data_IF_235785791301
#
_entry.id   IF_235785791301
#
_cell.length_a   1.000
_cell.length_b   1.000
_cell.length_c   1.000
_cell.angle_alpha   90.00
_cell.angle_beta   90.00
_cell.angle_gamma   90.00
#
_symmetry.space_group_name_H-M   'P 1'
#
loop_
_entity.id
_entity.type
_entity.pdbx_description
1 polymer ?
#
# COMPACT_ATOMS: atom_id res chain seq x y z
N UNK A 1 -16.40 -6.57 -35.79
CA UNK A 1 -15.09 -6.23 -35.35
C UNK A 1 -14.43 -4.65 -34.60
N UNK A 2 -14.62 -3.76 -34.94
CA UNK A 2 -14.86 -2.56 -33.76
C UNK A 2 -14.36 -2.78 -32.47
N UNK A 3 -15.19 -3.25 -31.99
CA UNK A 3 -15.54 -3.16 -30.25
C UNK A 3 -14.80 -4.33 -30.18
N UNK A 4 -14.31 -5.66 -30.37
CA UNK A 4 -13.63 -6.64 -30.13
C UNK A 4 -11.84 -6.02 -30.24
N UNK A 5 -11.56 -5.09 -30.99
CA UNK A 5 -10.55 -4.70 -30.98
C UNK A 5 -10.03 -3.57 -30.36
N UNK A 6 -11.20 -3.07 -29.73
CA UNK A 6 -11.02 -1.52 -28.75
C UNK A 6 -10.93 -2.31 -27.56
N UNK A 7 -11.44 -3.65 -26.82
CA UNK A 7 -11.32 -4.08 -25.83
C UNK A 7 -10.19 -4.97 -25.94
N UNK A 8 -9.53 -5.46 -26.64
CA UNK A 8 -8.23 -6.20 -26.69
C UNK A 8 -7.17 -4.75 -26.99
N UNK A 9 -7.31 -4.10 -27.29
CA UNK A 9 -6.15 -2.72 -26.71
C UNK A 9 -6.17 -2.23 -25.40
N UNK A 10 -7.43 -2.55 -24.87
CA UNK A 10 -7.68 -2.04 -23.23
C UNK A 10 -6.77 -3.02 -22.68
N UNK A 11 -6.84 -4.56 -22.93
CA UNK A 11 -6.40 -5.09 -22.15
C UNK A 11 -4.73 -5.18 -22.13
N UNK A 12 -4.39 -5.21 -22.92
CA UNK A 12 -2.85 -4.90 -23.84
C UNK A 12 -2.42 -3.86 -23.04
N UNK A 13 -3.48 -2.28 -22.76
CA UNK A 13 -2.58 -1.34 -22.11
C UNK A 13 -1.79 -1.62 -20.77
N UNK A 14 -2.97 -2.05 -19.81
CA UNK A 14 -2.76 -2.52 -18.56
C UNK A 14 -2.23 -3.58 -17.91
N UNK A 15 -1.74 -4.90 -19.27
CA UNK A 15 -1.13 -6.05 -19.13
C UNK A 15 0.56 -5.23 -19.03
N UNK A 16 0.40 -4.65 -19.69
CA UNK A 16 2.26 -3.81 -20.32
C UNK A 16 2.28 -2.74 -19.10
N UNK A 17 1.23 -2.16 -18.71
CA UNK A 17 1.65 -1.38 -17.19
C UNK A 17 1.95 -2.50 -16.22
N UNK A 18 1.39 -3.12 -15.88
CA UNK A 18 1.63 -4.02 -14.86
C UNK A 18 3.03 -4.88 -14.69
N UNK A 19 3.32 -5.43 -15.92
CA UNK A 19 4.51 -5.81 -16.46
C UNK A 19 5.75 -4.76 -15.96
N UNK A 20 5.74 -3.74 -16.49
CA UNK A 20 6.57 -2.77 -16.47
C UNK A 20 6.58 -2.57 -14.94
N UNK A 21 5.51 -2.75 -14.46
CA UNK A 21 5.57 -2.07 -13.00
C UNK A 21 6.20 -3.56 -12.47
N UNK A 22 6.09 -4.59 -12.53
CA UNK A 22 6.76 -6.05 -11.99
C UNK A 22 8.07 -5.81 -11.84
N UNK A 23 8.70 -5.88 -13.80
CA UNK A 23 9.92 -5.42 -13.79
C UNK A 23 11.11 -4.26 -13.45
N UNK A 24 10.15 -3.11 -13.06
CA UNK A 24 10.85 -2.51 -12.62
C UNK A 24 10.97 -1.63 -10.98
N UNK A 25 9.94 -2.32 -10.33
CA UNK A 25 10.05 -2.46 -9.06
C UNK A 25 9.85 -3.39 -8.22
N UNK A 26 10.30 -4.76 -9.02
CA UNK A 26 10.97 -6.37 -9.03
C UNK A 26 12.58 -6.16 -9.57
N UNK A 27 13.21 -4.71 -10.18
CA UNK A 27 14.83 -4.72 -9.71
C UNK A 27 15.34 -4.29 -8.68
N UNK A 28 16.35 -5.15 -8.37
CA UNK A 28 17.21 -5.28 -6.81
C UNK A 28 16.20 -5.39 -5.78
N UNK A 29 15.49 -6.52 -5.85
CA UNK A 29 14.38 -6.89 -4.78
C UNK A 29 15.34 -6.79 -3.47
N UNK A 30 16.44 -7.68 -4.01
CA UNK A 30 17.55 -7.67 -2.43
C UNK A 30 18.09 -6.30 -2.15
N UNK A 31 17.98 -5.29 -2.60
CA UNK A 31 18.52 -4.46 -1.75
C UNK A 31 18.09 -3.76 -0.29
N UNK A 32 19.36 -3.57 0.06
CA UNK A 32 19.05 -3.46 1.33
C UNK A 32 18.28 -4.59 1.99
N UNK A 33 19.34 -6.11 2.53
CA UNK A 33 18.78 -6.79 3.36
C UNK A 33 18.84 -6.59 5.02
N UNK A 34 19.65 -5.40 5.08
CA UNK A 34 19.64 -4.78 6.45
C UNK A 34 18.87 -3.43 7.05
N UNK A 35 17.77 -3.35 6.16
CA UNK A 35 16.67 -2.08 6.21
C UNK A 35 16.45 -2.12 8.14
N UNK A 36 17.32 -0.76 8.20
CA UNK A 36 16.12 -0.70 9.71
C UNK A 36 15.01 -0.34 9.52
N UNK A 37 13.98 -0.16 10.93
CA UNK A 37 12.41 0.38 10.93
C UNK A 37 11.25 -1.00 10.64
N UNK A 38 10.50 -0.45 10.67
CA UNK A 38 9.09 -1.44 10.59
C UNK A 38 9.71 -2.87 9.42
N UNK A 39 10.20 -2.10 8.33
CA UNK A 39 10.74 -3.53 7.93
C UNK A 39 11.14 -4.65 8.31
N UNK A 40 12.18 -4.08 8.91
CA UNK A 40 12.71 -5.13 10.30
C UNK A 40 12.07 -5.85 10.87
N UNK A 41 10.72 -5.19 11.67
CA UNK A 41 9.86 -5.60 12.50
C UNK A 41 8.83 -6.47 11.72
N UNK A 42 8.45 -6.52 10.64
CA UNK A 42 8.24 -7.32 9.61
C UNK A 42 8.81 -8.26 9.02
N UNK A 43 10.14 -8.14 8.91
CA UNK A 43 10.77 -9.29 8.52
C UNK A 43 11.32 -10.26 9.52
N UNK A 44 11.67 -10.29 10.35
CA UNK A 44 11.83 -10.88 11.76
C UNK A 44 10.14 -11.46 11.93
N UNK A 45 8.94 -10.26 12.43
CA UNK A 45 7.39 -11.35 12.33
C UNK A 45 7.53 -12.98 11.61
N UNK A 46 7.40 -12.15 10.36
CA UNK A 46 6.97 -13.21 8.88
C UNK A 46 7.93 -14.43 9.57
N UNK A 47 9.76 -14.15 9.60
CA UNK A 47 10.04 -15.30 10.05
C UNK A 47 9.84 -15.98 10.92
N UNK A 48 9.54 -15.50 12.40
CA UNK A 48 9.11 -16.37 13.29
C UNK A 48 8.26 -17.68 13.19
N UNK A 49 7.07 -16.56 12.14
CA UNK A 49 5.35 -17.01 11.74
C UNK A 49 5.86 -18.67 11.06
N UNK A 50 6.94 -18.27 9.93
CA UNK A 50 7.50 -19.60 9.25
C UNK A 50 8.20 -20.46 10.04
N UNK A 51 8.81 -20.10 10.82
CA UNK A 51 10.06 -20.84 11.27
C UNK A 51 9.54 -21.51 12.49
N UNK A 52 7.54 -21.42 12.83
CA UNK A 52 7.27 -21.92 13.78
C UNK A 52 7.12 -21.36 15.82
N UNK A 53 8.28 -20.38 15.08
CA UNK A 53 8.49 -19.32 16.64
C UNK A 53 7.96 -18.49 17.06
N UNK A 54 7.86 -18.21 17.94
CA UNK A 54 6.56 -16.83 19.12
C UNK A 54 6.61 -16.15 17.77
N UNK A 55 5.17 -15.34 18.19
CA UNK A 55 4.44 -14.81 17.15
C UNK A 55 4.66 -12.91 17.66
N UNK A 56 5.60 -12.61 16.81
CA UNK A 56 5.98 -11.48 17.06
C UNK A 56 5.17 -9.88 16.19
N UNK A 57 5.15 -8.77 17.19
CA UNK A 57 4.60 -7.54 16.40
C UNK A 57 3.53 -7.69 16.10
N UNK A 58 2.76 -8.18 17.50
CA UNK A 58 1.42 -8.64 17.39
C UNK A 58 0.61 -7.28 17.48
N UNK A 59 0.86 -6.12 17.43
CA UNK A 59 0.14 -4.93 17.31
C UNK A 59 -0.74 -4.79 15.53
N UNK A 60 -0.10 -6.25 14.69
CA UNK A 60 -0.45 -5.97 13.69
C UNK A 60 -1.18 -7.21 13.23
N UNK A 61 -2.16 -7.41 12.57
CA UNK A 61 -3.20 -8.89 12.15
C UNK A 61 -1.96 -9.21 11.06
N UNK A 62 -2.24 -10.56 10.92
CA UNK A 62 -1.25 -11.47 10.79
C UNK A 62 -1.05 -11.87 9.16
N UNK A 63 -2.37 -11.87 8.62
CA UNK A 63 -2.21 -12.22 7.32
C UNK A 63 -0.81 -11.87 6.22
N UNK A 64 -0.69 -10.71 6.58
CA UNK A 64 0.71 -10.12 5.42
C UNK A 64 1.89 -10.78 6.02
N UNK A 65 1.76 -11.20 7.30
CA UNK A 65 3.39 -11.28 7.81
C UNK A 65 3.58 -13.08 7.37
N UNK A 66 2.26 -13.65 7.24
CA UNK A 66 2.51 -15.11 7.33
C UNK A 66 2.08 -15.22 5.87
N UNK A 67 1.97 -14.45 4.57
CA UNK A 67 2.05 -14.97 3.20
C UNK A 67 3.58 -13.80 3.08
N UNK A 68 4.20 -13.64 3.24
CA UNK A 68 5.71 -12.62 3.48
C UNK A 68 6.63 -14.22 4.18
N UNK A 69 6.27 -14.91 5.40
CA UNK A 69 7.00 -16.29 5.65
C UNK A 69 6.91 -16.88 4.89
N UNK A 70 5.46 -17.51 4.41
CA UNK A 70 5.64 -18.59 3.26
C UNK A 70 6.61 -18.10 1.90
N UNK A 71 6.27 -16.89 1.00
CA UNK A 71 7.18 -16.80 0.39
C UNK A 71 8.73 -16.46 0.87
N UNK A 72 8.96 -16.48 1.51
CA UNK A 72 10.33 -16.26 1.78
C UNK A 72 11.02 -17.90 2.02
N UNK A 73 10.37 -18.91 2.53
CA UNK A 73 10.38 -20.40 2.61
C UNK A 73 10.23 -20.71 0.91
N UNK A 74 9.55 -20.67 0.12
CA UNK A 74 9.33 -20.59 -0.85
C UNK A 74 10.50 -20.78 -1.99
N UNK A 75 10.83 -19.18 -1.68
CA UNK A 75 11.82 -18.60 -2.63
C UNK A 75 13.25 -19.17 -1.57
N UNK A 76 13.26 -19.58 -0.62
CA UNK A 76 14.65 -20.25 -0.21
C UNK A 76 14.89 -21.62 -0.64
N UNK A 77 13.95 -22.26 -0.70
CA UNK A 77 13.42 -23.97 -1.33
C UNK A 77 14.05 -24.04 -2.50
N UNK A 78 13.94 -22.94 -3.23
CA UNK A 78 14.21 -22.72 -4.85
C UNK A 78 15.80 -22.49 -5.09
N UNK A 79 16.72 -21.84 -4.00
CA UNK A 79 18.03 -21.49 -3.58
C UNK A 79 18.43 -19.94 -3.93
N UNK A 80 16.91 -19.13 -4.17
CA UNK A 80 16.88 -17.70 -4.15
C UNK A 80 16.82 -16.92 -2.64
N UNK A 81 17.25 -15.95 -2.55
CA UNK A 81 17.57 -14.86 -0.88
C UNK A 81 15.96 -14.72 -0.28
N UNK A 82 15.64 -15.84 0.95
CA UNK A 82 14.39 -15.23 0.94
C UNK A 82 14.01 -13.81 1.62
N UNK A 83 15.17 -12.90 1.72
CA UNK A 83 14.46 -11.44 1.73
C UNK A 83 13.64 -10.77 0.15
N UNK A 84 14.04 -11.42 -0.89
CA UNK A 84 13.61 -11.34 -2.01
C UNK A 84 12.07 -12.02 -1.95
N UNK A 85 11.93 -13.24 -1.46
CA UNK A 85 10.84 -13.78 -0.91
C UNK A 85 9.56 -13.23 -0.57
N UNK A 86 10.19 -12.59 0.67
CA UNK A 86 9.46 -11.41 1.55
C UNK A 86 8.73 -10.71 1.15
N UNK A 87 9.36 -9.78 0.09
CA UNK A 87 8.39 -8.61 -0.89
C UNK A 87 7.80 -9.26 -1.86
N UNK A 88 7.57 -10.39 -2.07
CA UNK A 88 7.16 -10.35 -3.34
C UNK A 88 5.49 -10.11 -2.94
N UNK A 89 4.95 -10.47 -1.72
CA UNK A 89 3.69 -10.56 -1.63
C UNK A 89 3.04 -9.03 -1.38
N UNK A 90 4.15 -7.69 -1.27
CA UNK A 90 3.50 -6.60 -1.10
C UNK A 90 4.36 -6.08 -2.83
N UNK A 91 4.68 -6.85 -3.59
CA UNK A 91 5.12 -6.51 -5.05
C UNK A 91 3.65 -7.13 -6.37
N UNK A 92 4.08 -8.11 -5.69
CA UNK A 92 2.25 -8.81 -6.50
C UNK A 92 0.93 -7.79 -5.74
N UNK A 93 0.46 -7.16 -4.66
CA UNK A 93 -0.36 -6.62 -4.37
C UNK A 93 -0.22 -5.08 -4.64
N UNK A 94 1.19 -4.02 -5.20
CA UNK A 94 1.03 -3.16 -5.56
C UNK A 94 0.72 -3.47 -7.19
N UNK A 95 0.91 -4.07 -7.92
CA UNK A 95 0.67 -4.61 -9.00
C UNK A 95 -1.04 -5.26 -9.53
N UNK A 96 -1.28 -5.55 -8.43
CA UNK A 96 -2.84 -5.91 -8.27
C UNK A 96 -3.49 -4.34 -7.98
N UNK A 97 -3.15 -3.74 -6.91
CA UNK A 97 -3.54 -2.54 -6.78
C UNK A 97 -3.68 -1.69 -8.37
N UNK A 98 -2.79 -1.48 -8.92
CA UNK A 98 -2.75 -0.54 -10.14
C UNK A 98 -3.57 -1.36 -10.88
N UNK A 99 -4.07 -2.98 -11.18
CA UNK A 99 -4.88 -3.53 -11.97
C UNK A 99 -6.19 -3.74 -11.43
N UNK A 100 -6.30 -3.25 -9.89
CA UNK A 100 -7.82 -2.80 -9.91
C UNK A 100 -8.58 -1.55 -9.93
N UNK A 101 -7.39 -1.04 -9.63
CA UNK A 101 -7.56 0.65 -10.21
C UNK A 101 -8.29 1.10 -11.35
N UNK A 102 -7.49 0.25 -12.60
CA UNK A 102 -7.57 0.61 -13.60
C UNK A 102 -9.18 -0.25 -14.01
N UNK A 103 -9.52 -1.58 -13.54
CA UNK A 103 -10.35 -2.33 -13.36
C UNK A 103 -11.77 -1.45 -13.24
N UNK A 104 -11.64 -1.09 -11.21
CA UNK A 104 -12.64 -0.52 -11.00
C UNK A 104 -13.25 0.82 -12.13
N UNK A 105 -12.42 1.75 -13.09
CA UNK A 105 -12.43 2.54 -13.90
C UNK A 105 -13.17 2.50 -14.82
N UNK A 106 -12.51 1.23 -15.39
CA UNK A 106 -12.76 0.75 -16.78
C UNK A 106 -14.26 0.36 -16.90
N UNK A 107 -14.64 -0.08 -15.65
CA UNK A 107 -16.39 -1.19 -15.49
C UNK A 107 -17.23 0.35 -15.04
N UNK A 108 -17.12 0.60 -13.96
CA UNK A 108 -18.10 1.79 -13.72
C UNK A 108 -18.02 2.98 -13.71
N UNK A 109 -16.86 3.71 -14.51
CA UNK A 109 -16.35 4.83 -15.22
C UNK A 109 -16.64 4.86 -16.74
N UNK A 110 -15.23 4.79 -17.24
CA UNK A 110 -15.06 5.58 -18.49
C UNK A 110 -14.01 5.04 -18.54
N UNK A 111 -13.85 4.07 -19.96
CA UNK A 111 -12.38 3.68 -20.65
C UNK A 111 -11.21 4.50 -20.37
N UNK A 112 -11.48 5.88 -20.40
CA UNK A 112 -10.45 7.24 -20.34
C UNK A 112 -10.26 7.11 -19.00
N UNK A 113 -11.41 7.40 -18.39
CA UNK A 113 -10.93 7.51 -17.18
C UNK A 113 -9.95 5.93 -16.18
N UNK A 114 -10.15 5.09 -16.93
CA UNK A 114 -9.17 3.60 -16.70
C UNK A 114 -7.59 4.11 -16.60
N UNK A 115 -7.35 4.88 -18.12
CA UNK A 115 -6.21 4.68 -18.56
C UNK A 115 -5.75 6.01 -17.56
N UNK A 116 -6.40 6.99 -17.71
CA UNK A 116 -6.01 8.31 -16.51
C UNK A 116 -5.73 7.83 -15.10
N UNK A 117 -6.51 7.21 -14.64
CA UNK A 117 -6.25 6.62 -13.56
C UNK A 117 -5.23 5.55 -12.87
N UNK A 118 -5.37 4.50 -13.73
CA UNK A 118 -3.89 3.85 -13.91
C UNK A 118 -2.76 5.05 -13.89
N UNK A 119 -2.40 5.41 -14.87
CA UNK A 119 -1.22 6.48 -15.08
C UNK A 119 -0.94 7.27 -13.90
N UNK A 120 -2.16 7.89 -13.34
CA UNK A 120 -1.76 8.77 -11.88
C UNK A 120 -1.18 7.92 -10.83
N UNK A 121 -1.43 7.16 -10.63
CA UNK A 121 -1.21 6.19 -9.56
C UNK A 121 0.40 5.45 -9.65
N UNK A 122 0.54 4.80 -10.89
CA UNK A 122 1.39 4.02 -11.31
C UNK A 122 3.06 5.59 -11.55
N UNK A 123 2.56 6.94 -11.82
CA UNK A 123 3.02 8.18 -11.66
C UNK A 123 3.16 8.48 -10.08
N UNK A 124 3.51 7.53 -8.88
CA UNK A 124 3.25 8.11 -7.13
C UNK A 124 3.99 7.00 -7.16
N UNK A 125 5.43 7.68 -6.43
CA UNK A 125 6.14 7.07 -5.74
C UNK A 125 6.04 6.25 -4.79
N UNK A 126 4.87 6.51 -3.62
CA UNK A 126 4.58 5.56 -2.95
C UNK A 126 4.33 4.26 -3.10
N UNK A 127 2.95 4.06 -4.09
CA UNK A 127 2.90 2.84 -5.14
C UNK A 127 4.41 1.82 -4.92
N UNK A 128 5.38 2.39 -5.30
CA UNK A 128 6.48 1.81 -5.79
C UNK A 128 7.40 1.49 -4.43
N UNK A 129 7.66 2.88 -3.54
CA UNK A 129 8.35 2.18 -2.08
C UNK A 129 7.43 1.40 -1.36
N UNK A 130 6.63 1.01 -1.76
CA UNK A 130 5.38 0.01 -0.47
C UNK A 130 5.70 -1.22 -1.37
N UNK A 131 5.39 -1.17 -2.56
CA UNK A 131 5.23 -2.34 -3.38
C UNK A 131 6.85 -3.14 -2.90
N UNK A 132 7.65 -2.22 -2.84
CA UNK A 132 9.24 -3.29 -2.65
C UNK A 132 9.69 -3.72 -1.31
N UNK A 133 9.09 -2.72 -0.03
CA UNK A 133 9.18 -3.52 1.32
C UNK A 133 8.56 -4.63 1.99
N UNK A 134 8.98 -4.99 2.31
CA UNK A 134 8.10 -5.42 3.20
C UNK A 134 7.44 -5.48 4.40
N UNK A 135 5.85 -5.15 3.66
CA UNK A 135 5.35 -3.96 4.42
C UNK A 135 3.67 -4.73 4.56
N UNK A 136 2.99 -4.62 5.49
CA UNK A 136 1.43 -5.15 5.43
C UNK A 136 0.39 -4.34 4.66
N UNK A 137 1.04 -2.99 4.17
CA UNK A 137 0.03 -1.52 3.34
C UNK A 137 -0.88 -2.25 2.69
N UNK A 138 0.30 -2.93 1.38
CA UNK A 138 0.20 -3.25 -0.33
C UNK A 138 -1.11 -4.35 0.32
N UNK A 139 -0.09 -5.12 0.82
CA UNK A 139 -1.40 -6.42 1.01
C UNK A 139 -3.12 -6.29 1.38
N UNK A 140 -2.56 -5.58 2.16
CA UNK A 140 -4.06 -4.59 3.44
C UNK A 140 -4.79 -3.68 1.67
N UNK A 141 -3.63 -3.21 0.88
CA UNK A 141 -4.58 -2.48 -0.02
C UNK A 141 -4.94 -3.10 -1.33
N UNK A 142 -4.84 -3.87 -1.76
CA UNK A 142 -4.79 -5.08 -2.65
C UNK A 142 -6.32 -5.64 -2.36
N UNK A 143 -6.37 -6.16 -0.95
CA UNK A 143 -7.55 -6.50 -1.47
C UNK A 143 -9.11 -5.62 -0.60
N UNK A 144 -8.60 -4.13 -0.17
CA UNK A 144 -9.43 -3.34 -0.21
C UNK A 144 -9.85 -3.06 -1.28
N UNK A 145 -9.18 -2.87 -2.40
CA UNK A 145 -9.09 -2.76 -3.22
C UNK A 145 -10.45 -3.32 -4.50
N UNK A 146 -9.86 -4.55 -4.49
CA UNK A 146 -10.90 -6.05 -4.20
C UNK A 146 -12.07 -6.01 -3.79
N UNK A 147 -12.35 -5.46 -2.28
CA UNK A 147 -13.85 -5.04 -2.07
C UNK A 147 -14.43 -4.13 -2.04
N UNK A 148 -13.52 -3.34 -2.63
CA UNK A 148 -14.06 -2.17 -3.16
C UNK A 148 -14.89 -2.33 -4.76
N UNK A 149 -14.07 -2.82 -5.47
CA UNK A 149 -14.42 -3.05 -6.91
C UNK A 149 -15.63 -4.27 -7.12
N UNK A 150 -15.96 -5.45 -5.85
CA UNK A 150 -16.99 -5.91 -5.57
C UNK A 150 -18.16 -5.38 -5.07
N UNK A 151 -17.86 -4.67 -4.40
CA UNK A 151 -19.29 -3.76 -3.64
C UNK A 151 -19.54 -3.25 -4.61
N UNK A 152 -18.69 -2.18 -5.72
CA UNK A 152 -19.65 -1.48 -7.19
C UNK A 152 -20.44 -2.54 -7.41
N UNK A 153 -19.86 -3.31 -8.09
CA UNK A 153 -20.24 -4.31 -8.47
C UNK A 153 -21.86 -5.02 -8.33
N UNK A 154 -21.87 -5.22 -6.78
CA UNK A 154 -23.11 -5.13 -6.56
C UNK A 154 -24.12 -4.21 -6.74
N UNK A 155 -23.36 -2.44 -5.80
CA UNK A 155 -24.24 -1.32 -6.45
C UNK A 155 -24.29 -1.28 -7.92
N UNK A 156 -23.85 -1.00 -8.51
CA UNK A 156 -24.04 -0.11 -9.66
C UNK A 156 -24.33 -1.27 -10.82
N UNK A 157 -23.62 -2.86 -10.61
CA UNK A 157 -23.96 -3.75 -12.03
C UNK A 157 -25.15 -4.58 -11.20
N UNK A 158 -25.68 -4.87 -10.51
CA UNK A 158 -26.42 -5.79 -9.76
C UNK A 158 -26.37 -7.10 -9.26
N UNK A 159 -24.86 -7.01 -9.61
CA UNK A 159 -24.27 -8.18 -9.83
C UNK A 159 -24.25 -8.84 -7.41
N UNK A 160 -25.18 -9.74 -7.21
CA UNK A 160 -25.33 -10.13 -6.00
C UNK A 160 -24.35 -11.14 -5.49
N UNK A 161 -24.05 -12.13 -6.20
CA UNK A 161 -22.97 -12.50 -6.27
C UNK A 161 -21.20 -12.20 -5.21
N UNK A 162 -21.21 -11.15 -5.66
CA UNK A 162 -20.43 -9.69 -5.33
C UNK A 162 -20.15 -9.37 -3.92
N UNK A 163 -21.45 -8.80 -3.53
CA UNK A 163 -21.27 -8.64 -2.00
C UNK A 163 -21.05 -9.52 -1.04
N UNK A 164 -20.92 -10.83 -1.31
CA UNK A 164 -19.94 -11.79 0.07
C UNK A 164 -19.07 -12.10 -0.36
N UNK A 165 -18.48 -11.57 -1.66
CA UNK A 165 -16.78 -11.46 -2.45
C UNK A 165 -16.17 -9.81 -2.16
N UNK A 166 -16.92 -9.11 -1.52
CA UNK A 166 -16.29 -7.99 -1.36
C UNK A 166 -16.41 -8.03 0.37
N UNK A 167 -17.24 -8.83 0.72
CA UNK A 167 -16.95 -9.24 2.60
C UNK A 167 -15.78 -9.68 2.84
N UNK A 168 -15.58 -10.74 1.49
CA UNK A 168 -14.33 -11.87 2.14
C UNK A 168 -13.23 -10.85 1.93
N UNK A 169 -12.86 -10.29 0.59
CA UNK A 169 -12.10 -9.35 -0.17
C UNK A 169 -11.55 -8.36 1.44
N UNK A 170 -12.71 -7.77 1.93
CA UNK A 170 -12.47 -6.76 2.87
C UNK A 170 -12.16 -7.26 4.48
N UNK A 171 -12.16 -8.78 4.45
CA UNK A 171 -12.07 -9.89 5.76
C UNK A 171 -10.62 -10.03 5.54
N UNK A 172 -9.97 -10.25 4.20
CA UNK A 172 -8.57 -10.71 4.03
C UNK A 172 -7.71 -8.99 4.19
N UNK A 173 -8.49 -7.53 4.08
CA UNK A 173 -7.49 -6.67 4.02
C UNK A 173 -7.69 -6.27 5.50
N UNK A 174 -8.37 -6.54 6.05
CA UNK A 174 -8.47 -6.19 7.85
C UNK A 174 -7.69 -7.41 8.60
N UNK A 175 -7.54 -8.38 8.18
CA UNK A 175 -6.43 -9.54 8.18
C UNK A 175 -4.95 -9.38 8.05
N UNK A 176 -4.52 -8.27 7.23
CA UNK A 176 -3.40 -7.76 6.67
C UNK A 176 -3.04 -6.48 7.54
N UNK A 177 -4.15 -5.37 7.67
CA UNK A 177 -3.65 -4.06 8.15
C UNK A 177 -5.31 -3.69 8.88
N UNK A 178 -5.51 -2.79 9.70
CA UNK A 178 -6.64 -2.95 10.39
C UNK A 178 -7.57 -1.68 9.48
N UNK A 179 -6.65 -0.68 8.33
CA UNK A 179 -6.85 0.55 8.02
C UNK A 179 -8.24 0.30 6.88
N UNK A 180 -8.90 -0.81 6.65
CA UNK A 180 -10.15 -0.98 5.71
C UNK A 180 -11.26 -0.99 7.04
N UNK A 181 -10.79 -1.25 8.12
CA UNK A 181 -12.10 -0.81 9.15
C UNK A 181 -13.07 0.28 9.06
N UNK A 182 -12.61 1.52 8.45
CA UNK A 182 -13.69 2.95 8.48
C UNK A 182 -14.11 2.11 7.09
N UNK A 183 -14.13 1.42 6.71
CA UNK A 183 -15.51 0.68 5.22
C UNK A 183 -16.34 0.04 5.71
N UNK A 184 -15.97 -0.57 6.68
CA UNK A 184 -17.28 -1.27 6.85
C UNK A 184 -18.84 -0.40 8.01
N UNK A 185 -18.64 0.63 8.67
CA UNK A 185 -19.30 1.25 8.83
C UNK A 185 -20.58 1.70 7.71
N UNK A 186 -19.31 2.09 6.87
CA UNK A 186 -20.23 2.31 5.59
C UNK A 186 -20.55 1.73 4.54
N UNK A 187 -19.96 0.44 3.83
CA UNK A 187 -20.84 -0.58 3.50
C UNK A 187 -21.72 -0.94 4.01
N UNK A 188 -22.27 -1.09 5.46
CA UNK A 188 -23.26 -1.43 6.15
C UNK A 188 -24.48 -0.21 6.53
N UNK A 189 -24.45 0.63 6.39
CA UNK A 189 -24.87 2.02 6.60
C UNK A 189 -25.36 2.23 4.92
N UNK A 190 -24.88 2.04 3.94
CA UNK A 190 -25.34 1.75 2.48
C UNK A 190 -26.05 0.21 2.07
N UNK A 191 -25.78 -0.46 2.76
CA UNK A 191 -26.79 -1.98 2.80
C UNK A 191 -28.06 -1.50 3.54
N UNK A 192 -27.60 -0.92 4.36
CA UNK A 192 -29.03 -0.71 5.33
C UNK A 192 -30.28 0.27 4.98
N UNK A 193 -29.51 1.33 4.27
CA UNK A 193 -30.42 2.47 3.56
C UNK A 193 -31.29 1.46 2.45
N UNK A 194 -30.60 0.52 1.83
CA UNK A 194 -31.22 -0.10 0.62
C UNK A 194 -32.06 -0.98 1.66
N UNK A 195 -32.21 -1.09 2.68
CA UNK A 195 -33.45 -2.42 3.03
C UNK A 195 -32.68 -3.88 3.10
N UNK A 196 -31.41 -3.93 2.61
CA UNK A 196 -30.86 -4.77 2.32
C UNK A 196 -30.56 -6.13 3.12
N UNK A 197 -31.36 -6.51 4.33
CA UNK A 197 -30.82 -7.13 5.31
C UNK A 197 -29.93 -9.19 5.11
N UNK A 198 -30.39 -9.40 4.22
CA UNK A 198 -29.45 -10.71 3.40
C UNK A 198 -28.11 -10.06 2.72
N UNK A 199 -28.37 -8.71 2.03
CA UNK A 199 -26.81 -8.44 1.43
C UNK A 199 -25.86 -8.35 2.92
N UNK A 200 -26.45 -7.50 4.15
CA UNK A 200 -25.87 -7.10 4.90
C UNK A 200 -25.34 -8.47 5.59
N UNK A 201 -26.02 -9.45 5.72
CA UNK A 201 -25.77 -10.89 6.39
C UNK A 201 -24.39 -11.57 5.74
N UNK A 202 -24.71 -11.58 4.06
CA UNK A 202 -23.67 -11.88 3.59
C UNK A 202 -22.21 -11.22 3.27
N UNK A 203 -22.58 -10.08 3.22
CA UNK A 203 -21.43 -9.10 3.48
C UNK A 203 -20.10 -9.73 5.04
N UNK A 204 -20.76 -9.54 6.16
CA UNK A 204 -20.50 -9.92 7.10
C UNK A 204 -20.32 -11.09 6.94
N UNK A 205 -21.05 -12.03 7.13
CA UNK A 205 -20.66 -13.35 6.89
C UNK A 205 -18.64 -13.81 6.15
N UNK A 206 -18.91 -13.22 4.94
CA UNK A 206 -17.64 -13.12 4.30
C UNK A 206 -16.56 -12.47 4.84
N UNK A 207 -16.86 -11.36 5.18
CA UNK A 207 -15.49 -10.84 5.85
C UNK A 207 -15.03 -11.34 7.21
N UNK A 208 -16.02 -11.85 8.06
CA UNK A 208 -15.91 -12.50 9.35
C UNK A 208 -15.03 -13.94 8.85
N UNK A 209 -15.52 -14.50 8.01
CA UNK A 209 -14.82 -15.99 7.42
C UNK A 209 -13.42 -15.68 7.33
N UNK A 210 -13.45 -14.52 6.20
CA UNK A 210 -12.09 -14.59 5.63
C UNK A 210 -10.95 -13.84 6.83
N UNK A 211 -11.49 -12.82 7.68
CA UNK A 211 -11.02 -12.19 8.59
C UNK A 211 -10.12 -13.34 9.26
N UNK A 212 -10.67 -14.33 9.75
CA UNK A 212 -10.81 -15.45 11.07
C UNK A 212 -9.51 -16.41 9.70
N UNK A 213 -9.66 -16.56 8.48
CA UNK A 213 -8.76 -17.38 7.31
C UNK A 213 -7.68 -16.69 7.58
N UNK A 214 -7.52 -15.63 7.42
CA UNK A 214 -6.41 -14.44 7.23
C UNK A 214 -5.25 -14.59 8.50
N UNK A 215 -6.27 -14.57 9.57
CA UNK A 215 -5.38 -14.79 10.75
C UNK A 215 -4.99 -16.38 11.50
N UNK A 216 -5.49 -16.63 10.54
CA UNK A 216 -5.60 -18.29 10.85
C UNK A 216 -3.78 -19.10 11.70
N UNK A 217 -2.93 -18.43 11.11
CA UNK A 217 -1.46 -18.48 11.92
C UNK A 217 -1.82 -18.40 13.52
N UNK A 218 -2.33 -17.37 13.96
CA UNK A 218 -2.76 -16.93 15.32
C UNK A 218 -3.28 -18.12 16.07
N UNK A 219 -3.66 -19.22 15.43
CA UNK A 219 -4.82 -20.12 16.33
C UNK A 219 -4.21 -21.64 16.12
N UNK A 220 -2.86 -21.42 16.08
CA UNK A 220 -1.98 -22.47 15.88
C UNK A 220 -1.50 -22.89 17.36
N UNK A 221 -1.59 -21.04 18.00
CA UNK A 221 -1.00 -21.63 19.63
C UNK A 221 -2.04 -20.95 20.58
N UNK A 222 -3.24 -20.47 19.94
CA UNK A 222 -4.06 -19.84 21.02
C UNK A 222 -5.60 -20.15 20.51
N UNK A 223 -6.36 -19.96 21.94
CA UNK A 223 -7.72 -20.38 21.75
C UNK A 223 -8.65 -19.30 20.55
N UNK A 224 -10.13 -19.19 20.57
CA UNK A 224 -10.68 -18.30 19.29
C UNK A 224 -10.78 -17.48 20.64
N UNK A 225 -10.96 -17.55 21.30
CA UNK A 225 -11.45 -16.62 22.58
C UNK A 225 -10.43 -15.10 22.44
N UNK A 226 -9.28 -15.62 22.53
CA UNK A 226 -8.16 -14.90 22.66
C UNK A 226 -7.94 -13.62 21.49
N UNK A 227 -8.34 -14.11 20.38
CA UNK A 227 -8.69 -13.16 18.52
C UNK A 227 -9.37 -12.00 19.39
N UNK A 228 -10.41 -11.88 20.32
CA UNK A 228 -11.15 -10.49 20.75
C UNK A 228 -10.21 -9.74 21.87
N UNK A 229 -9.31 -10.41 22.73
CA UNK A 229 -8.22 -10.09 24.03
C UNK A 229 -6.92 -9.59 23.07
N UNK A 230 -6.60 -9.60 22.37
CA UNK A 230 -5.37 -9.82 21.35
C UNK A 230 -5.56 -8.48 20.60
N UNK A 231 -7.06 -8.09 19.60
CA UNK A 231 -7.50 -7.19 19.12
C UNK A 231 -7.83 -5.88 19.93
N UNK A 232 -8.29 -6.04 21.06
CA UNK A 232 -8.58 -5.25 21.89
C UNK A 232 -6.75 -4.41 22.39
N UNK A 233 -5.82 -5.62 22.69
CA UNK A 233 -4.66 -4.86 23.45
C UNK A 233 -4.06 -4.37 21.92
N UNK A 234 -3.86 -4.80 20.77
CA UNK A 234 -3.94 -4.35 19.58
C UNK A 234 -4.39 -3.02 19.42
N UNK A 235 -5.77 -2.45 19.55
CA UNK A 235 -5.94 -1.11 19.73
C UNK A 235 -6.00 -0.59 20.73
N UNK A 236 -5.63 -0.89 21.98
CA UNK A 236 -5.18 0.06 23.13
C UNK A 236 -3.57 0.64 22.40
N UNK A 237 -2.58 -0.14 22.61
CA UNK A 237 -1.14 -0.38 21.89
C UNK A 237 -1.31 1.18 20.77
N UNK A 238 -1.98 1.05 19.58
CA UNK A 238 -2.21 2.03 18.84
C UNK A 238 -2.77 3.00 19.16
N UNK A 239 -3.22 3.46 20.37
CA UNK A 239 -4.06 4.85 20.71
C UNK A 239 -3.09 5.22 22.01
N UNK A 240 -2.11 4.22 22.82
CA UNK A 240 -1.38 4.64 23.84
C UNK A 240 0.24 4.66 23.43
N UNK A 241 0.84 3.88 22.47
CA UNK A 241 2.03 3.56 22.25
C UNK A 241 2.66 5.27 21.18
N UNK A 242 3.76 5.27 22.21
CA UNK A 242 4.30 7.11 21.78
C UNK A 242 5.01 6.69 20.14
N UNK A 243 5.22 7.76 19.25
CA UNK A 243 5.67 7.53 17.47
C UNK A 243 7.21 7.80 17.96
N UNK A 244 8.04 6.46 17.35
CA UNK A 244 9.53 6.11 16.92
C UNK A 244 9.59 7.27 16.71
N UNK A 245 9.16 8.21 15.65
CA UNK A 245 10.01 9.24 14.66
C UNK A 245 9.03 10.51 14.84
N UNK A 246 8.18 11.39 15.77
CA UNK A 246 7.44 12.05 16.05
C UNK A 246 7.63 13.28 15.13
N UNK A 247 9.57 13.60 14.59
CA UNK A 247 9.21 14.94 14.39
C UNK A 247 9.43 14.62 12.37
N UNK A 248 9.52 13.45 12.33
CA UNK A 248 9.17 12.78 10.56
C UNK A 248 7.43 12.85 10.58
N UNK A 249 6.62 13.44 11.65
CA UNK A 249 5.36 13.58 10.88
C UNK A 249 4.78 14.30 9.81
N UNK A 250 3.71 14.30 9.59
CA UNK A 250 2.72 15.22 8.86
C UNK A 250 1.58 15.28 9.11
N UNK A 251 0.89 16.55 9.62
CA UNK A 251 -0.83 16.36 9.81
C UNK A 251 -1.37 15.58 8.79
N UNK A 252 -2.66 15.20 8.88
CA UNK A 252 -3.26 14.60 7.91
C UNK A 252 -3.78 15.62 6.46
N UNK A 253 -4.08 16.71 6.89
CA UNK A 253 -4.73 17.81 6.28
C UNK A 253 -3.45 18.46 4.92
N UNK A 254 -2.08 18.00 5.18
CA UNK A 254 -1.19 18.49 4.79
C UNK A 254 -0.86 17.57 3.29
N UNK A 255 -1.46 16.58 3.24
CA UNK A 255 -0.97 15.26 2.70
C UNK A 255 -1.04 15.42 1.31
N UNK A 256 -2.39 16.18 0.35
CA UNK A 256 -2.96 16.62 -0.57
C UNK A 256 -2.33 17.84 -0.96
N UNK A 257 -1.61 18.72 -0.59
CA UNK A 257 -1.25 19.65 -0.89
C UNK A 257 0.17 20.67 -0.56
N UNK A 258 0.75 19.91 0.37
CA UNK A 258 2.42 19.99 0.87
C UNK A 258 3.07 19.17 0.34
N UNK A 259 4.07 19.90 -0.97
CA UNK A 259 5.57 18.71 -1.55
C UNK A 259 5.81 17.99 -0.05
N UNK A 260 6.18 17.32 0.02
CA UNK A 260 6.53 16.00 1.29
C UNK A 260 7.43 14.78 0.96
N UNK A 261 8.39 14.65 1.26
CA UNK A 261 8.73 13.36 0.96
C UNK A 261 9.76 12.75 2.03
N UNK A 262 9.86 11.50 2.04
CA UNK A 262 10.46 10.50 3.20
C UNK A 262 11.24 9.87 3.10
N UNK A 263 12.43 9.49 3.46
CA UNK A 263 13.72 8.65 3.82
C UNK A 263 12.98 7.89 4.41
N UNK A 264 12.93 6.18 3.66
CA UNK A 264 12.91 4.94 4.06
C UNK A 264 14.14 4.33 4.55
N UNK A 265 15.06 4.41 3.74
CA UNK A 265 16.45 4.54 4.02
C UNK A 265 17.69 5.17 2.89
N UNK A 266 18.83 5.04 3.75
CA UNK A 266 19.52 6.06 3.00
C UNK A 266 20.85 5.69 3.80
N UNK A 267 21.51 4.56 2.52
CA UNK A 267 23.01 3.96 2.73
C UNK A 267 24.08 4.98 2.07
N UNK A 268 25.40 5.43 2.83
CA UNK A 268 26.13 6.00 1.96
C UNK A 268 27.89 4.90 1.50
N UNK A 269 27.75 4.60 0.74
CA UNK A 269 28.92 3.64 0.00
C UNK A 269 30.43 4.04 -0.19
N UNK A 270 29.86 5.74 -0.37
CA UNK A 270 31.38 6.43 -0.76
C UNK A 270 30.54 8.23 -0.36
N UNK A 271 31.41 9.11 0.04
CA UNK A 271 31.19 10.36 -0.03
C UNK A 271 30.61 10.85 -1.00
N UNK A 272 30.11 10.21 -2.42
CA UNK A 272 29.75 11.38 -3.41
C UNK A 272 28.96 10.16 -3.90
N UNK A 273 28.30 9.16 -3.50
CA UNK A 273 27.37 8.39 -3.91
C UNK A 273 26.31 7.70 -2.34
N UNK A 274 24.81 7.85 -2.55
CA UNK A 274 24.32 7.79 -1.66
C UNK A 274 22.76 6.23 -2.23
N UNK A 275 22.45 5.51 -1.87
CA UNK A 275 21.63 4.74 -2.41
C UNK A 275 20.56 4.91 -1.59
N UNK A 276 19.03 4.93 -1.82
CA UNK A 276 17.61 5.67 -0.97
C UNK A 276 17.06 5.48 -1.84
N UNK A 277 16.09 4.69 -0.54
CA UNK A 277 14.88 4.45 -0.85
C UNK A 277 13.65 5.72 -0.36
N UNK A 278 12.99 6.51 -1.16
CA UNK A 278 12.60 7.67 -0.48
C UNK A 278 10.78 8.05 -1.28
N UNK A 279 10.19 8.11 -0.53
CA UNK A 279 8.96 8.26 -1.34
C UNK A 279 8.25 9.85 -1.31
N UNK A 280 8.04 10.14 -2.57
CA UNK A 280 8.23 11.53 -2.62
C UNK A 280 6.71 11.59 -3.27
N UNK A 281 6.07 12.62 -2.76
CA UNK A 281 4.52 13.29 -2.92
C UNK A 281 4.61 14.13 -4.57
N UNK A 282 3.95 13.12 -4.87
CA UNK A 282 3.87 13.88 -6.73
C UNK A 282 2.85 14.73 -6.94
N UNK A 283 2.57 16.07 -6.02
CA UNK A 283 1.32 17.00 -6.34
C UNK A 283 1.33 17.38 -7.83
N UNK A 284 1.45 16.93 -8.67
CA UNK A 284 0.59 16.96 -9.82
C UNK A 284 -0.44 15.35 -9.98
N UNK A 285 -0.62 14.59 -8.96
CA UNK A 285 -1.20 13.38 -8.97
C UNK A 285 -2.48 13.63 -7.95
N UNK A 286 -3.21 15.08 -7.53
CA UNK A 286 -3.48 15.88 -6.56
C UNK A 286 -3.67 16.99 -6.65
N UNK A 287 -3.04 17.49 -7.54
CA UNK A 287 -3.35 18.68 -8.64
C UNK A 287 -4.93 19.10 -8.90
N UNK A 288 -5.65 18.65 -8.85
CA UNK A 288 -7.33 18.30 -9.48
C UNK A 288 -7.74 18.01 -7.51
N UNK A 289 -7.63 17.71 -7.14
CA UNK A 289 -8.17 16.71 -5.71
C UNK A 289 -9.25 17.24 -5.04
N UNK A 290 -9.63 19.05 -5.03
CA UNK A 290 -10.45 19.87 -5.02
C UNK A 290 -11.68 19.93 -6.27
N UNK A 291 -11.44 19.93 -7.47
CA UNK A 291 -12.64 19.63 -8.47
C UNK A 291 -12.98 18.63 -8.40
N UNK A 292 -12.20 17.39 -8.07
CA UNK A 292 -12.35 16.48 -7.85
C UNK A 292 -13.54 15.50 -7.22
N UNK A 293 -13.39 15.90 -6.07
CA UNK A 293 -14.25 15.97 -5.01
C UNK A 293 -15.92 16.82 -5.78
N UNK A 294 -15.98 17.40 -6.13
CA UNK A 294 -17.25 18.25 -6.67
C UNK A 294 -17.75 17.21 -7.62
N UNK A 295 -17.11 16.84 -9.08
CA UNK A 295 -16.76 16.64 -9.86
C UNK A 295 -17.54 15.05 -9.66
N UNK A 296 -16.47 13.94 -8.43
CA UNK A 296 -16.75 12.76 -8.01
C UNK A 296 -18.51 13.00 -7.41
N UNK A 297 -18.57 13.75 -6.94
CA UNK A 297 -19.68 13.77 -6.18
C UNK A 297 -21.02 14.10 -7.40
N UNK A 298 -20.70 14.57 -8.50
CA UNK A 298 -21.74 14.57 -9.67
C UNK A 298 -21.69 13.46 -10.98
N UNK A 299 -20.50 12.62 -10.31
CA UNK A 299 -20.44 11.94 -11.71
C UNK A 299 -21.11 10.37 -11.51
N UNK A 300 -22.19 10.54 -11.50
CA UNK A 300 -23.54 9.16 -11.07
C UNK A 300 -22.87 8.80 -9.83
N UNK A 301 -23.65 7.12 -9.33
CA UNK A 301 -23.66 6.31 -8.42
C UNK A 301 -22.06 5.78 -7.91
N UNK A 302 -21.43 5.73 -9.02
CA UNK A 302 -20.19 5.08 -9.05
C UNK A 302 -18.93 6.66 -8.43
N UNK A 303 -19.39 7.53 -9.14
CA UNK A 303 -18.58 8.27 -8.69
C UNK A 303 -18.57 8.92 -7.10
N UNK A 304 -20.05 9.04 -6.62
CA UNK A 304 -20.20 8.82 -5.45
C UNK A 304 -19.76 8.20 -4.42
N UNK A 305 -19.87 6.57 -4.86
CA UNK A 305 -19.45 5.61 -3.52
C UNK A 305 -17.70 5.48 -3.75
N UNK A 306 -17.07 5.86 -4.76
CA UNK A 306 -15.88 6.12 -4.86
C UNK A 306 -15.49 7.14 -3.58
N UNK A 307 -16.22 8.38 -3.88
CA UNK A 307 -15.87 9.60 -3.15
C UNK A 307 -16.43 9.28 -1.64
N UNK A 308 -17.09 8.60 -1.02
CA UNK A 308 -17.76 8.21 0.03
C UNK A 308 -16.42 7.47 0.73
N UNK A 309 -16.23 6.11 -0.35
CA UNK A 309 -14.80 5.28 0.54
C UNK A 309 -13.59 6.04 0.63
N UNK A 310 -13.27 7.07 -0.16
CA UNK A 310 -12.35 7.74 -0.18
C UNK A 310 -12.42 8.82 1.31
N UNK A 311 -13.48 9.36 1.54
CA UNK A 311 -13.63 10.42 2.89
C UNK A 311 -13.42 9.15 3.78
N UNK A 312 -14.12 8.06 3.89
CA UNK A 312 -13.83 7.06 4.82
C UNK A 312 -12.80 6.51 5.06
N UNK A 313 -12.01 6.55 4.39
CA UNK A 313 -10.66 6.15 4.67
C UNK A 313 -9.77 7.36 5.15
N UNK A 314 -9.82 8.46 4.56
CA UNK A 314 -8.93 9.98 5.04
C UNK A 314 -9.59 10.31 5.80
N UNK A 315 -10.63 11.11 6.55
CA UNK A 315 -10.75 11.84 7.26
C UNK A 315 -10.93 11.07 8.62
N UNK A 316 -10.98 9.77 9.09
CA UNK A 316 -10.06 9.71 10.39
C UNK A 316 -8.83 9.61 10.59
N UNK A 317 -8.13 10.64 9.78
CA UNK A 317 -6.78 10.38 9.84
C UNK A 317 -6.60 12.20 10.60
N UNK A 318 -7.64 12.94 10.46
CA UNK A 318 -8.02 14.09 11.00
C UNK A 318 -7.65 14.47 12.49
N UNK A 319 -8.21 13.03 12.86
CA UNK A 319 -8.64 13.00 14.35
C UNK A 319 -7.54 11.83 15.59
N UNK A 320 -6.82 11.23 14.33
CA UNK A 320 -5.78 10.97 15.32
C UNK A 320 -4.83 11.52 15.88
N UNK A 321 -4.71 11.20 17.50
CA UNK A 321 -4.01 12.42 18.41
C UNK A 321 -2.03 11.54 18.25
N UNK A 322 -2.12 11.22 17.63
CA UNK A 322 -0.67 10.54 17.61
C UNK A 322 0.38 11.16 16.50
N UNK A 323 1.68 11.59 16.20
CA UNK A 323 2.04 11.45 14.68
C UNK A 323 1.79 11.04 13.53
N UNK A 324 1.40 11.37 12.40
CA UNK A 324 0.58 10.55 11.43
C UNK A 324 1.99 11.10 10.22
N UNK A 325 2.27 10.44 9.40
CA UNK A 325 3.27 10.13 8.43
C UNK A 325 2.30 9.93 6.74
N UNK A 326 2.93 11.24 6.23
CA UNK A 326 2.25 10.96 4.64
C UNK A 326 1.78 10.14 4.08
N UNK A 327 2.86 8.92 4.37
CA UNK A 327 2.87 7.59 3.52
C UNK A 327 1.00 6.58 3.80
N UNK A 328 0.91 7.19 5.05
CA UNK A 328 -0.93 6.93 5.51
C UNK A 328 -2.10 7.69 4.32
N UNK A 329 -1.19 8.18 3.07
CA UNK A 329 -2.14 8.67 2.46
C UNK A 329 -2.58 7.32 1.18
N UNK A 330 -1.59 6.48 1.60
CA UNK A 330 -1.30 5.44 0.16
C UNK A 330 -2.28 4.37 0.39
N UNK A 331 -3.36 4.31 1.41
CA UNK A 331 -4.94 3.63 1.28
C UNK A 331 -5.48 4.56 0.44
N UNK A 332 -5.85 5.44 0.29
CA UNK A 332 -6.99 6.41 -0.37
C UNK A 332 -6.73 7.39 -1.46
N UNK A 333 -5.03 6.51 -1.81
CA UNK A 333 -4.13 7.62 -2.57
C UNK A 333 -5.35 6.70 -4.38
N UNK A 334 -5.44 5.17 -4.84
CA UNK A 334 -5.99 5.17 -5.75
C UNK A 334 -7.27 5.22 -6.18
N UNK A 335 -8.52 6.21 -4.91
CA UNK A 335 -9.30 6.09 -5.46
C UNK A 335 -9.41 7.90 -5.32
N UNK A 336 -8.07 8.25 -4.80
CA UNK A 336 -8.20 9.93 -5.31
C UNK A 336 -7.63 9.63 -6.99
N UNK A 337 -6.48 8.60 -7.11
CA UNK A 337 -6.96 8.83 -8.88
C UNK A 337 -7.88 9.05 -9.41
N UNK A 338 -8.87 7.63 -9.10
CA UNK A 338 -9.86 7.66 -9.74
C UNK A 338 -10.61 8.48 -9.84
N UNK A 339 -10.76 9.51 -8.71
CA UNK A 339 -11.74 11.18 -9.00
C UNK A 339 -11.26 11.73 -9.76
N UNK A 340 -9.84 12.07 -9.29
CA UNK A 340 -9.14 13.01 -10.44
C UNK A 340 -8.97 12.61 -12.45
N UNK A 341 -9.54 11.26 -12.40
CA UNK A 341 -9.58 10.72 -13.71
C UNK A 341 -11.06 10.92 -14.42
N UNK A 342 -11.43 10.72 -12.97
CA UNK A 342 -12.54 11.32 -13.58
C UNK A 342 -13.00 13.02 -14.50
N UNK A 343 -12.32 13.44 -13.53
CA UNK A 343 -12.12 14.97 -13.65
C UNK A 343 -11.64 15.56 -15.04
N UNK A 344 -10.71 15.12 -15.14
CA UNK A 344 -10.04 14.61 -16.44
C UNK A 344 -10.57 14.31 -17.91
N UNK A 345 -11.38 13.51 -17.79
CA UNK A 345 -12.11 12.53 -18.50
C UNK A 345 -13.02 13.82 -19.28
N UNK A 346 -13.60 14.51 -18.01
CA UNK A 346 -14.82 15.73 -18.61
C UNK A 346 -14.56 16.70 -19.04
N UNK A 347 -13.28 16.87 -18.68
CA UNK A 347 -12.18 18.24 -19.53
C UNK A 347 -11.43 17.78 -20.53
N UNK A 348 -11.48 16.57 -21.08
CA UNK A 348 -10.94 15.39 -22.12
C UNK A 348 -11.75 16.90 -23.48
N UNK A 349 -12.49 16.42 -23.64
CA UNK A 349 -13.12 16.84 -25.10
C UNK A 349 -13.24 18.60 -25.30
N UNK A 350 -12.88 19.13 -24.17
CA UNK A 350 -12.95 20.75 -24.31
C UNK A 350 -11.55 21.11 -23.91
N UNK A 351 -10.41 20.55 -23.31
CA UNK A 351 -9.43 21.22 -22.92
C UNK A 351 -7.99 19.68 -22.73
N UNK A 352 -8.50 18.69 -24.25
CA UNK A 352 -7.59 17.93 -24.34
C UNK A 352 -6.01 17.42 -23.96
N UNK A 353 -5.13 18.94 -24.45
CA UNK A 353 -4.05 19.14 -24.38
C UNK A 353 -3.57 19.29 -22.86
N UNK A 354 -4.58 20.57 -22.23
CA UNK A 354 -3.91 20.40 -20.87
C UNK A 354 -4.46 19.34 -19.99
N UNK A 355 -5.47 18.07 -20.36
CA UNK A 355 -6.09 17.24 -19.05
C UNK A 355 -5.28 15.80 -19.70
N UNK A 356 -4.69 16.18 -21.00
CA UNK A 356 -3.20 14.94 -21.28
C UNK A 356 -1.71 15.67 -21.16
N UNK A 357 -1.44 16.78 -20.76
CA UNK A 357 -0.38 17.21 -20.18
C UNK A 357 0.06 17.11 -18.54
N UNK A 358 -1.57 16.91 -17.91
CA UNK A 358 -1.01 16.58 -16.55
C UNK A 358 -0.47 15.24 -16.25
N UNK A 359 -1.16 13.78 -16.66
CA UNK A 359 -0.40 12.94 -15.90
C UNK A 359 1.01 13.00 -17.09
N UNK A 360 1.00 13.10 -17.81
CA UNK A 360 2.23 13.48 -18.71
C UNK A 360 3.51 13.68 -17.77
N UNK A 361 2.97 15.17 -17.04
CA UNK A 361 3.91 15.74 -16.58
C UNK A 361 3.93 14.96 -15.24
N UNK A 362 2.79 14.20 -14.86
CA UNK A 362 3.10 13.34 -13.44
C UNK A 362 4.06 12.29 -13.53
N UNK A 363 4.25 11.80 -14.80
CA UNK A 363 5.32 10.78 -15.38
C UNK A 363 6.91 11.21 -15.62
N UNK A 364 6.93 12.27 -15.80
CA UNK A 364 8.21 12.92 -15.76
C UNK A 364 8.64 13.40 -14.36
N UNK A 365 7.80 13.64 -13.59
CA UNK A 365 8.41 14.06 -12.33
C UNK A 365 8.23 12.65 -11.42
N UNK A 366 7.95 11.75 -11.70
CA UNK A 366 7.72 10.43 -11.19
C UNK A 366 9.14 9.43 -11.62
N UNK A 367 9.41 10.37 -13.22
CA UNK A 367 10.78 9.64 -13.20
C UNK A 367 12.10 10.00 -12.70
N UNK A 368 12.13 11.53 -12.66
CA UNK A 368 13.04 12.14 -11.32
C UNK A 368 13.01 11.60 -10.29
N UNK A 369 11.92 11.00 -9.80
CA UNK A 369 11.79 10.53 -8.76
C UNK A 369 12.41 9.33 -8.75
N UNK A 370 12.59 8.60 -9.45
CA UNK A 370 12.19 6.80 -9.75
C UNK A 370 13.37 6.28 -9.16
N UNK A 371 14.81 6.61 -9.20
CA UNK A 371 16.29 6.16 -8.88
C UNK A 371 16.09 6.14 -7.59
N UNK A 372 15.70 6.77 -6.52
CA UNK A 372 15.79 7.21 -5.13
C UNK A 372 14.03 6.16 -4.63
N UNK A 373 13.34 6.18 -5.39
CA UNK A 373 11.88 5.27 -5.28
C UNK A 373 12.03 3.80 -5.42
N UNK A 374 13.01 3.54 -5.93
CA UNK A 374 13.76 2.19 -6.40
C UNK A 374 15.25 1.54 -5.47
N UNK A 375 15.80 2.23 -4.87
CA UNK A 375 16.71 2.08 -4.18
C UNK A 375 18.09 1.67 -4.97
N UNK A 376 17.72 2.94 -6.32
CA UNK A 376 19.36 2.94 -6.88
C UNK A 376 20.20 3.55 -6.12
N UNK A 377 21.54 3.41 -6.56
CA UNK A 377 22.77 4.53 -6.35
C UNK A 377 22.65 5.58 -6.90
N UNK A 378 22.46 6.69 -6.40
CA UNK A 378 22.76 8.21 -6.93
C UNK A 378 23.48 9.26 -6.81
N UNK A 379 23.96 10.10 -6.89
CA UNK A 379 24.84 10.92 -6.62
C UNK A 379 24.54 12.05 -5.45
N UNK A 380 25.20 11.99 -4.18
CA UNK A 380 24.74 13.19 -3.08
C UNK A 380 24.53 14.27 -3.38
N UNK A 381 24.66 15.24 -4.97
CA UNK A 381 23.99 15.68 -5.26
C UNK A 381 22.80 16.06 -5.56
N UNK A 382 22.76 14.92 -6.70
CA UNK A 382 21.50 14.39 -7.19
C UNK A 382 20.42 14.52 -6.13
N UNK A 383 20.50 13.12 -4.91
CA UNK A 383 19.96 13.28 -3.48
C UNK A 383 20.06 15.07 -2.68
N UNK A 384 20.93 15.46 -2.87
CA UNK A 384 20.33 17.05 -2.29
C UNK A 384 19.60 17.90 -2.96
N UNK A 385 19.22 17.86 -3.78
CA UNK A 385 18.55 18.54 -4.86
C UNK A 385 16.89 17.70 -4.95
N UNK A 386 16.86 16.68 -4.87
CA UNK A 386 15.67 15.65 -4.12
C UNK A 386 15.01 16.09 -2.90
N UNK A 387 16.20 16.33 -1.95
CA UNK A 387 15.65 16.99 -0.50
C UNK A 387 15.47 18.57 -0.78
N UNK A 388 15.84 19.15 -1.58
CA UNK A 388 15.33 20.98 -1.70
C UNK A 388 13.56 20.95 -2.15
N UNK A 389 13.23 19.58 -2.76
CA UNK A 389 11.97 19.84 -2.90
C UNK A 389 10.95 19.72 -1.71
N UNK A 390 11.43 19.29 -0.57
CA UNK A 390 10.74 18.76 0.41
C UNK A 390 9.81 20.55 1.18
N UNK A 391 9.12 20.28 1.60
CA UNK A 391 8.44 21.30 2.19
C UNK A 391 8.78 21.28 3.80
N UNK A 392 8.75 20.16 4.37
CA UNK A 392 9.10 20.21 6.08
C UNK A 392 10.98 20.21 6.32
N UNK A 393 11.44 20.62 5.37
CA UNK A 393 13.24 20.74 5.27
C UNK A 393 13.65 20.21 5.93
N UNK A 394 13.30 18.88 6.36
CA UNK A 394 13.76 17.66 6.79
C UNK A 394 15.39 17.15 6.71
N UNK A 395 16.19 17.28 8.33
CA UNK A 395 17.51 16.28 7.19
C UNK A 395 17.57 15.52 6.83
N UNK A 396 18.80 15.28 5.89
CA UNK A 396 18.28 14.37 4.40
C UNK A 396 19.37 13.22 5.17
N UNK A 397 19.79 13.68 6.88
CA UNK A 397 20.18 12.23 7.16
C UNK A 397 19.61 11.38 8.44
N UNK A 398 17.94 11.97 8.41
CA UNK A 398 16.91 11.34 9.38
C UNK A 398 16.06 10.97 8.11
N UNK A 399 15.82 9.33 7.91
CA UNK A 399 15.25 8.55 7.49
C UNK A 399 13.62 8.12 8.57
N UNK A 400 13.01 8.30 8.56
CA UNK A 400 11.43 7.81 8.91
C UNK A 400 12.03 6.34 10.10
N UNK A 401 12.88 5.31 9.61
CA UNK A 401 13.34 4.40 10.40
C UNK A 401 14.84 4.77 11.24
N UNK A 402 15.71 5.75 11.12
CA UNK A 402 16.72 6.34 11.74
C UNK A 402 18.04 5.53 11.95
N UNK A 403 18.56 5.17 11.15
CA UNK A 403 19.77 4.27 10.90
C UNK A 403 21.04 5.03 12.42
N UNK A 404 20.89 6.20 12.49
CA UNK A 404 21.37 6.02 14.08
C UNK A 404 20.99 6.13 14.67
N UNK A 405 20.03 5.68 15.46
CA UNK A 405 19.26 5.26 16.36
C UNK A 405 19.54 3.88 16.86
N UNK A 406 19.86 3.17 16.13
CA UNK A 406 20.72 1.73 16.37
C UNK A 406 22.01 1.89 16.41
N UNK A 407 22.83 2.62 16.48
CA UNK A 407 23.81 3.80 16.87
C UNK A 407 24.19 3.19 18.26
N UNK A 408 23.15 3.84 19.00
CA UNK A 408 22.29 4.08 20.40
C UNK A 408 22.50 2.86 21.19
N UNK A 409 21.87 2.00 20.26
CA UNK A 409 21.44 0.49 20.45
C UNK A 409 22.72 -0.21 21.04
N UNK A 410 23.55 -0.27 19.70
CA UNK A 410 24.75 -0.52 19.46
C UNK A 410 25.93 -0.23 20.74
N UNK A 411 25.82 0.74 21.50
CA UNK A 411 26.68 1.40 22.40
C UNK A 411 26.37 1.13 23.80
N UNK A 412 25.06 -0.02 23.80
CA UNK A 412 25.07 -1.03 25.44
C UNK A 412 24.35 -2.35 25.62
N UNK A 413 24.41 -2.71 24.11
CA UNK A 413 24.31 -4.54 23.97
C UNK A 413 24.77 -4.82 22.92
N UNK A 414 26.18 -5.73 23.13
CA UNK A 414 26.61 -6.25 22.50
C UNK A 414 25.66 -7.22 21.83
N UNK A 415 24.78 -6.86 20.77
CA UNK A 415 24.67 -8.21 19.58
C UNK A 415 25.74 -9.14 19.39
N UNK A 416 26.43 -9.92 20.34
CA UNK A 416 27.33 -11.03 19.79
C UNK A 416 26.13 -12.21 18.70
N UNK A 417 25.72 -11.58 17.58
CA UNK A 417 24.85 -12.45 16.70
C UNK A 417 25.33 -12.20 15.41
N UNK A 418 26.16 -13.37 15.26
CA UNK A 418 26.70 -13.50 13.73
C UNK A 418 25.64 -13.51 12.93
N UNK A 419 24.80 -12.70 12.14
CA UNK A 419 23.78 -12.65 10.88
C UNK A 419 24.29 -13.06 9.64
N UNK A 420 25.24 -14.41 9.64
CA UNK A 420 25.37 -15.25 8.81
C UNK A 420 24.07 -16.35 8.89
N UNK A 421 23.50 -15.91 8.05
CA UNK A 421 22.22 -17.12 7.69
C UNK A 421 22.63 -18.61 8.29
N UNK A 422 22.32 -19.15 9.03
CA UNK A 422 22.61 -20.90 9.16
C UNK A 422 22.24 -21.65 8.20
N UNK A 423 23.28 -22.05 7.03
CA UNK A 423 22.72 -22.71 6.19
C UNK A 423 21.83 -24.21 6.79
N UNK A 424 21.38 -24.26 5.45
CA UNK A 424 20.57 -25.61 5.82
C UNK A 424 21.45 -26.53 6.15
N UNK A 425 21.25 -27.43 7.48
CA UNK A 425 22.58 -28.87 7.69
C UNK A 425 22.25 -29.58 6.49
N UNK A 426 23.79 -29.36 5.67
CA UNK A 426 23.81 -30.57 5.28
C UNK A 426 23.91 -31.51 5.69
N UNK A 427 23.40 -33.30 5.16
CA UNK A 427 22.36 -33.90 5.40
C UNK A 427 23.66 -35.36 5.36
N UNK A 428 24.15 -34.82 7.09
CA UNK A 428 25.27 -36.07 7.30
C UNK A 428 24.32 -37.57 7.73
N UNK A 429 25.26 -38.82 6.85
CA UNK A 429 25.00 -39.85 7.03
C UNK A 429 25.39 -40.25 8.38
N UNK A 430 24.26 -40.93 9.23
CA UNK A 430 25.01 -42.29 9.70
C UNK A 430 23.61 -43.52 9.74
#
# INVERSE_FOLDING_TARGET
MTLFADRFRRHKFILSLVCLFLIFAGHNLGFLAGFAGDELRYRSAAWEIFSGGPQMNLEHPLLSKTLQGVFAGLTAMLGFDPIVGMRVPSLLAGAGALAATYAIALRFLSARAAVLAALLLFSNTLLWVHARMISPEMVSLGFLLAALYFFLADRISGDRAAIGLAGAALGLSLSAKWIGVWLVPWALARLAVSRAWKKSARFLAGMIVFYVIGNGAYFLNHAPLDLFQWQWWALHYHQTSEALSPHNGSPAWTWFAVPQHLYYARLMPDPQAAEVVMGAMNLLVFALAGPAIWIGARSGPAGRLILEAALCLYVPWMFVARPTYFFYVLTVLPLVCLLEAVCLDRLWDKYRRAAGALPACALVLFMFFYPAAVGMRIGVKYERCLAALNFYKRPVFDSMFCQKCNLFFERGVEISGDYSLPLPPKGGED
#
